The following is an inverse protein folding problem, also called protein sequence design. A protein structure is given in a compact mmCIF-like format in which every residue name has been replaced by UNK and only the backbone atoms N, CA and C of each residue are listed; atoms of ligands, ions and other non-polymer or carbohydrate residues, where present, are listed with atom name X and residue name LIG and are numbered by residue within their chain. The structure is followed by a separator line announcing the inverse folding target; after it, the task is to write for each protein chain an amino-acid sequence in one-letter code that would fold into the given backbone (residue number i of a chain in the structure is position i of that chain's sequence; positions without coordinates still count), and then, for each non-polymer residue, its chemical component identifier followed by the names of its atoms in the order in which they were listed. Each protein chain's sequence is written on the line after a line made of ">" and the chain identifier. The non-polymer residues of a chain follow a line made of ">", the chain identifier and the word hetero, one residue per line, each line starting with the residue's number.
data_IF_775937227321
#
_entry.id   IF_775937227321
#
_cell.length_a   1.000
_cell.length_b   1.000
_cell.length_c   1.000
_cell.angle_alpha   90.00
_cell.angle_beta   90.00
_cell.angle_gamma   90.00
#
_symmetry.space_group_name_H-M   'P 1'
#
loop_
_entity.id
_entity.type
_entity.pdbx_description
1 polymer ?
#
# COMPACT_ATOMS: atom_id res chain seq x y z
N UNK A 1 1.46 -22.68 2.05
CA UNK A 1 2.63 -23.26 0.75
C UNK A 1 2.80 -22.02 0.18
N UNK A 2 3.78 -21.11 -0.23
CA UNK A 2 3.88 -20.28 -1.39
C UNK A 2 4.97 -21.00 -2.86
N UNK A 3 5.01 -19.98 -3.99
CA UNK A 3 5.66 -20.46 -4.54
C UNK A 3 6.01 -18.64 -5.39
N UNK A 4 7.85 -18.60 -5.93
CA UNK A 4 7.64 -17.28 -6.19
C UNK A 4 8.83 -17.63 -7.44
N UNK A 5 8.27 -16.99 -8.45
CA UNK A 5 9.13 -17.19 -9.81
C UNK A 5 9.98 -15.54 -10.19
N UNK A 6 10.94 -15.35 -10.58
CA UNK A 6 11.31 -14.29 -11.11
C UNK A 6 12.47 -14.39 -12.14
N UNK A 7 12.79 -13.77 -13.24
CA UNK A 7 12.79 -13.75 -14.53
C UNK A 7 13.80 -12.46 -15.08
N UNK A 8 14.79 -12.52 -15.41
CA UNK A 8 15.27 -11.29 -16.17
C UNK A 8 15.66 -11.78 -16.92
N UNK A 9 15.12 -10.42 -18.09
CA UNK A 9 15.09 -10.92 -19.62
C UNK A 9 15.96 -9.97 -20.69
N UNK A 10 16.65 -9.56 -21.24
CA UNK A 10 17.66 -8.93 -22.04
C UNK A 10 18.95 -7.64 -21.57
N UNK A 11 18.63 -8.41 -19.96
CA UNK A 11 19.06 -7.04 -18.96
C UNK A 11 18.34 -5.85 -18.68
N UNK A 12 17.07 -5.85 -19.60
CA UNK A 12 15.94 -4.66 -19.44
C UNK A 12 14.27 -4.83 -19.21
N UNK A 13 14.05 -6.46 -18.84
CA UNK A 13 12.91 -6.72 -18.45
C UNK A 13 12.99 -7.61 -17.30
N UNK A 14 12.52 -6.94 -16.11
CA UNK A 14 12.73 -8.09 -15.15
C UNK A 14 10.87 -8.75 -14.63
N UNK A 15 10.57 -10.11 -15.18
CA UNK A 15 9.13 -10.48 -14.51
C UNK A 15 9.14 -10.93 -13.11
N UNK A 16 8.12 -10.95 -12.67
CA UNK A 16 8.05 -12.06 -10.99
C UNK A 16 6.27 -12.09 -11.06
N UNK A 17 6.55 -13.02 -10.38
CA UNK A 17 5.11 -14.03 -9.62
C UNK A 17 5.39 -14.89 -8.92
N UNK A 18 4.22 -14.34 -8.08
CA UNK A 18 3.82 -15.17 -7.23
C UNK A 18 2.62 -15.81 -6.75
N UNK A 19 2.20 -16.67 -5.48
CA UNK A 19 1.48 -17.39 -5.26
C UNK A 19 1.66 -17.67 -3.38
N UNK A 20 0.75 -17.68 -2.85
CA UNK A 20 0.28 -18.27 -1.41
C UNK A 20 -0.63 -18.57 -1.51
N UNK A 21 -0.41 -19.95 -0.55
CA UNK A 21 -2.05 -20.54 -0.14
C UNK A 21 -2.05 -20.68 0.90
N UNK A 22 -2.73 -20.34 2.01
CA UNK A 22 -2.80 -20.22 3.37
C UNK A 22 -4.37 -20.49 3.40
N UNK A 23 -4.59 -21.73 4.38
CA UNK A 23 -5.44 -22.78 4.91
C UNK A 23 -5.99 -22.66 6.16
N UNK A 24 -7.04 -22.28 6.75
CA UNK A 24 -7.44 -22.10 8.01
C UNK A 24 -8.68 -22.92 8.34
N UNK A 25 -8.86 -23.37 9.18
CA UNK A 25 -10.18 -24.37 9.99
C UNK A 25 -11.35 -23.94 9.83
N UNK A 26 -11.28 -22.41 9.79
CA UNK A 26 -12.74 -21.55 10.16
C UNK A 26 -12.89 -20.53 9.25
N UNK A 27 -11.91 -20.54 8.35
CA UNK A 27 -12.97 -19.84 7.00
C UNK A 27 -12.19 -20.31 5.72
N UNK A 28 -11.55 -21.76 5.62
CA UNK A 28 -11.00 -22.40 4.67
C UNK A 28 -9.81 -21.49 4.13
N UNK A 29 -9.49 -22.00 2.68
CA UNK A 29 -8.45 -22.00 2.05
C UNK A 29 -8.50 -20.30 1.34
N UNK A 30 -7.68 -19.66 1.35
CA UNK A 30 -7.67 -18.13 0.50
C UNK A 30 -6.15 -18.32 -0.04
N UNK A 31 -6.33 -18.01 -1.63
CA UNK A 31 -5.37 -17.34 -2.75
C UNK A 31 -4.73 -16.28 -2.51
N UNK A 32 -3.61 -16.14 -2.44
CA UNK A 32 -3.01 -14.89 -2.36
C UNK A 32 -1.84 -14.69 -3.67
N UNK A 33 -2.43 -14.25 -4.78
CA UNK A 33 -1.46 -14.14 -5.74
C UNK A 33 -1.01 -12.60 -6.11
N UNK A 34 0.28 -12.19 -6.79
CA UNK A 34 0.81 -11.39 -7.07
C UNK A 34 1.51 -11.65 -8.64
N UNK A 35 1.76 -10.32 -9.36
CA UNK A 35 2.71 -10.75 -10.12
C UNK A 35 3.03 -9.01 -10.43
N UNK A 36 4.30 -8.69 -11.19
CA UNK A 36 4.99 -7.60 -11.42
C UNK A 36 5.89 -7.66 -12.74
N UNK A 37 5.79 -6.65 -13.30
CA UNK A 37 7.04 -6.32 -14.35
C UNK A 37 8.04 -5.33 -14.07
N UNK A 38 8.88 -5.22 -14.37
CA UNK A 38 9.73 -3.91 -14.73
C UNK A 38 10.53 -3.73 -16.01
N UNK A 39 10.67 -2.30 -16.35
CA UNK A 39 11.64 -2.38 -17.60
C UNK A 39 12.35 -1.52 -17.21
N UNK A 40 13.67 -1.57 -17.99
CA UNK A 40 14.64 -0.43 -17.90
C UNK A 40 15.28 -0.01 -19.28
N UNK A 41 14.25 0.69 -19.67
CA UNK A 41 14.58 0.93 -21.22
C UNK A 41 15.42 1.85 -21.54
N UNK A 42 16.12 2.64 -20.73
CA UNK A 42 17.38 3.14 -21.33
C UNK A 42 17.84 3.70 -19.55
N UNK A 43 18.92 4.04 -19.53
CA UNK A 43 20.28 4.31 -18.02
C UNK A 43 19.48 5.20 -17.56
N UNK A 44 19.32 5.03 -16.55
CA UNK A 44 18.69 5.34 -15.14
C UNK A 44 17.24 5.49 -15.24
N UNK A 45 16.82 5.08 -16.20
CA UNK A 45 15.12 5.08 -16.11
C UNK A 45 14.45 3.46 -15.77
N UNK A 46 13.26 3.42 -15.29
CA UNK A 46 12.53 2.53 -14.71
C UNK A 46 11.15 2.55 -14.40
N UNK A 47 10.69 1.68 -15.14
CA UNK A 47 8.97 1.80 -15.50
C UNK A 47 9.04 0.52 -14.51
N UNK A 48 7.76 0.58 -13.67
CA UNK A 48 7.36 -1.07 -12.87
C UNK A 48 5.33 -0.96 -12.76
N UNK A 49 5.24 -2.13 -12.64
CA UNK A 49 3.56 -2.35 -12.62
C UNK A 49 3.67 -3.45 -11.64
N UNK A 50 3.26 -3.50 -10.98
CA UNK A 50 2.54 -5.08 -10.23
C UNK A 50 0.69 -4.83 -10.24
N UNK A 51 0.71 -5.56 -9.65
CA UNK A 51 -0.73 -6.65 -9.38
C UNK A 51 -0.32 -7.00 -8.45
N UNK A 52 -1.25 -6.98 -6.71
CA UNK A 52 -1.31 -8.05 -5.51
C UNK A 52 -2.62 -8.21 -4.74
N UNK A 53 -2.90 -9.42 -4.59
CA UNK A 53 -4.27 -9.74 -3.61
C UNK A 53 -3.55 -9.25 -2.74
N UNK A 54 -3.94 -9.08 -1.50
CA UNK A 54 -4.19 -9.25 0.20
C UNK A 54 -5.44 -9.74 0.56
N UNK A 55 -5.36 -10.32 1.77
CA UNK A 55 -6.78 -10.63 2.73
C UNK A 55 -6.21 -10.34 3.98
N UNK A 56 -7.47 -10.17 5.04
CA UNK A 56 -7.08 -9.83 6.38
C UNK A 56 -8.87 -11.44 6.82
N UNK A 57 -8.17 -12.03 7.70
CA UNK A 57 -8.97 -13.28 8.64
C UNK A 57 -9.87 -12.16 9.36
N UNK A 58 -11.22 -12.64 9.70
CA UNK A 58 -11.92 -12.48 10.78
C UNK A 58 -11.74 -12.20 12.28
N UNK A 59 -11.39 -11.38 12.71
CA UNK A 59 -10.78 -12.04 14.14
C UNK A 59 -11.83 -12.34 15.40
N UNK A 60 -11.23 -12.90 16.20
CA UNK A 60 -12.22 -13.40 17.74
C UNK A 60 -13.31 -12.71 18.19
N UNK A 61 -13.22 -11.03 18.07
CA UNK A 61 -14.12 -10.88 18.53
C UNK A 61 -15.26 -10.59 17.39
N UNK A 62 -14.68 -10.46 16.26
CA UNK A 62 -15.94 -10.22 15.55
C UNK A 62 -16.61 -11.67 14.55
N UNK A 63 -16.16 -12.62 15.26
CA UNK A 63 -16.95 -13.59 14.50
C UNK A 63 -17.73 -14.52 16.23
N UNK A 64 -17.13 -14.20 17.36
CA UNK A 64 -17.03 -15.19 18.72
C UNK A 64 -17.78 -14.20 20.14
N UNK A 65 -17.35 -12.87 19.83
CA UNK A 65 -17.39 -12.00 20.85
C UNK A 65 -18.77 -10.83 20.40
N UNK A 66 -19.27 -10.67 21.84
CA UNK A 66 -20.50 -9.20 21.54
C UNK A 66 -21.51 -9.65 21.31
N UNK A 67 -22.49 -8.60 21.03
CA UNK A 67 -23.64 -8.89 20.68
C UNK A 67 -24.13 -8.90 19.01
N UNK A 68 -22.79 -8.50 17.90
CA UNK A 68 -22.57 -8.26 16.49
C UNK A 68 -21.99 -9.33 16.28
N UNK A 69 -21.92 -10.26 17.00
CA UNK A 69 -20.71 -11.34 16.25
C UNK A 69 -21.62 -12.22 15.22
N UNK A 70 -20.28 -12.83 14.30
CA UNK A 70 -20.92 -13.81 13.38
C UNK A 70 -20.16 -14.69 12.84
N UNK A 71 -20.19 -15.80 13.23
CA UNK A 71 -19.32 -17.30 13.19
C UNK A 71 -19.51 -17.41 11.84
N UNK A 72 -20.02 -17.25 10.60
CA UNK A 72 -20.17 -16.92 9.65
C UNK A 72 -19.47 -16.05 8.04
N UNK A 73 -18.24 -15.43 9.20
CA UNK A 73 -17.29 -14.17 8.79
C UNK A 73 -16.80 -14.71 7.68
N UNK A 74 -16.16 -14.44 6.77
CA UNK A 74 -15.26 -14.90 5.47
C UNK A 74 -13.91 -13.75 5.59
N UNK A 75 -12.80 -14.01 4.99
CA UNK A 75 -12.00 -13.06 4.94
C UNK A 75 -12.23 -11.96 4.13
N UNK A 76 -12.20 -10.70 4.04
CA UNK A 76 -11.77 -9.37 3.38
C UNK A 76 -10.73 -9.91 2.47
N UNK A 77 -10.83 -9.13 0.96
CA UNK A 77 -9.88 -9.24 0.25
C UNK A 77 -9.87 -7.72 -0.20
N UNK A 78 -8.75 -7.40 -0.87
CA UNK A 78 -8.33 -6.57 -1.12
C UNK A 78 -7.09 -6.71 -2.70
N UNK A 79 -7.19 -5.83 -4.02
CA UNK A 79 -6.33 -5.80 -4.80
C UNK A 79 -5.80 -4.62 -4.84
N UNK A 80 -4.44 -4.45 -5.42
CA UNK A 80 -3.82 -3.72 -5.18
C UNK A 80 -3.42 -3.67 -6.68
N UNK A 81 -3.24 -2.43 -7.46
CA UNK A 81 -2.68 -2.31 -8.32
C UNK A 81 -1.67 -1.00 -8.66
N UNK A 82 -0.73 -1.23 -8.97
CA UNK A 82 0.38 -0.33 -8.97
C UNK A 82 0.99 0.17 -10.22
N UNK A 83 1.43 1.56 -10.53
CA UNK A 83 2.26 1.71 -11.74
C UNK A 83 3.32 2.81 -11.06
N UNK A 84 4.62 2.23 -11.17
CA UNK A 84 5.74 3.66 -11.08
C UNK A 84 6.55 3.98 -12.05
N UNK A 85 7.31 4.78 -12.58
CA UNK A 85 8.22 5.47 -13.23
C UNK A 85 9.12 6.46 -11.89
N UNK A 86 10.36 5.82 -11.93
CA UNK A 86 11.33 6.24 -11.51
C UNK A 86 12.66 6.90 -12.72
N UNK A 87 13.07 7.82 -12.15
CA UNK A 87 14.07 8.33 -13.09
C UNK A 87 15.53 9.18 -12.64
N UNK A 88 16.71 8.36 -12.48
CA UNK A 88 17.88 9.15 -12.03
C UNK A 88 18.20 10.33 -13.20
N UNK A 89 18.84 11.23 -12.77
CA UNK A 89 19.41 12.33 -13.36
C UNK A 89 21.24 12.93 -12.81
N UNK A 90 21.32 14.08 -13.14
CA UNK A 90 22.83 14.26 -13.11
C UNK A 90 23.74 13.24 -12.74
N UNK A 91 23.89 12.31 -13.79
CA UNK A 91 24.88 11.18 -13.35
C UNK A 91 24.12 10.36 -11.95
N UNK A 92 23.34 10.17 -11.60
CA UNK A 92 22.56 9.55 -10.52
C UNK A 92 22.56 10.62 -9.03
N UNK A 93 23.10 11.68 -8.92
CA UNK A 93 22.49 12.45 -8.16
C UNK A 93 21.64 12.74 -7.49
N UNK A 94 20.61 12.83 -8.62
CA UNK A 94 19.46 13.17 -8.24
C UNK A 94 18.21 11.73 -9.18
N UNK A 95 17.87 10.59 -8.25
CA UNK A 95 16.46 10.33 -8.47
C UNK A 95 14.97 10.73 -7.46
N UNK A 96 14.66 10.32 -9.17
CA UNK A 96 12.67 10.95 -8.31
C UNK A 96 12.03 9.80 -8.91
N UNK A 97 10.67 9.48 -8.32
CA UNK A 97 9.64 8.38 -8.79
C UNK A 97 8.28 9.09 -8.48
N UNK A 98 7.17 8.92 -9.58
CA UNK A 98 6.24 8.90 -9.34
C UNK A 98 5.78 7.51 -9.36
N UNK A 99 4.68 7.23 -8.35
CA UNK A 99 3.58 6.27 -8.42
C UNK A 99 2.10 6.43 -8.42
N UNK A 100 1.55 6.14 -9.06
CA UNK A 100 -0.45 5.43 -8.81
C UNK A 100 -0.36 4.52 -8.62
N UNK A 101 -1.71 4.29 -7.87
CA UNK A 101 -2.00 3.48 -7.12
C UNK A 101 -3.72 3.14 -6.89
N UNK A 102 -4.14 1.96 -7.38
CA UNK A 102 -5.40 2.10 -6.75
C UNK A 102 -5.56 0.66 -5.94
N UNK A 103 -6.45 0.81 -5.04
CA UNK A 103 -7.02 -0.75 -4.09
C UNK A 103 -8.64 -0.43 -4.29
N UNK A 104 -8.56 -1.81 -4.83
CA UNK A 104 -10.08 -2.47 -4.53
C UNK A 104 -10.80 -3.66 -3.89
N UNK A 105 -11.32 -3.09 -2.88
CA UNK A 105 -11.73 -3.86 -1.57
C UNK A 105 -13.00 -4.77 -1.46
N UNK A 106 -12.60 -5.79 -1.07
CA UNK A 106 -14.30 -6.53 -0.95
C UNK A 106 -14.55 -7.29 0.05
N UNK A 107 -15.96 -7.37 0.52
CA UNK A 107 -16.39 -8.76 1.43
C UNK A 107 -15.64 -7.75 3.27
N UNK A 108 -16.12 -6.41 3.22
CA UNK A 108 -15.43 -5.70 4.24
C UNK A 108 -16.01 -6.25 5.63
N UNK A 109 -15.72 -6.15 6.58
CA UNK A 109 -16.60 -6.62 7.71
C UNK A 109 -17.29 -5.17 8.51
N UNK A 110 -18.41 -5.36 8.59
CA UNK A 110 -19.28 -4.08 8.92
C UNK A 110 -20.52 -4.74 9.91
N UNK A 111 -20.71 -3.70 11.15
CA UNK A 111 -21.55 -3.95 12.20
C UNK A 111 -22.89 -3.29 11.48
N UNK A 112 -23.35 -3.98 10.99
CA UNK A 112 -24.92 -3.41 10.26
C UNK A 112 -26.00 -4.10 11.29
N UNK A 113 -26.75 -2.98 11.75
CA UNK A 113 -28.07 -3.17 11.63
C UNK A 113 -29.23 -4.19 11.60
N UNK A 114 -29.99 -5.42 11.71
CA UNK A 114 -30.15 -6.29 11.88
C UNK A 114 -31.37 -5.89 11.51
N UNK A 115 -32.15 -4.38 11.84
CA UNK A 115 -33.44 -4.14 10.93
C UNK A 115 -33.49 -3.05 10.50
N UNK A 116 -32.49 -2.63 9.75
CA UNK A 116 -32.02 -1.59 8.32
C UNK A 116 -31.95 -0.46 8.95
N UNK A 117 -32.54 -0.12 9.95
CA UNK A 117 -33.17 1.16 10.82
C UNK A 117 -31.72 1.93 11.69
N UNK A 118 -30.08 1.41 11.51
CA UNK A 118 -28.98 1.84 12.14
C UNK A 118 -29.27 1.84 13.66
N UNK A 119 -30.39 0.86 14.07
CA UNK A 119 -30.39 0.68 15.89
C UNK A 119 -29.67 -0.89 15.67
N UNK A 120 -29.66 -1.16 17.10
CA UNK A 120 -29.79 -2.28 17.93
C UNK A 120 -30.49 -3.22 17.50
N UNK A 121 -30.92 -4.78 16.90
CA UNK A 121 -29.13 -5.60 17.24
C UNK A 121 -28.49 -5.11 15.82
N UNK A 122 -26.79 -5.15 16.04
CA UNK A 122 -25.52 -5.00 14.99
C UNK A 122 -25.56 -6.60 14.84
N UNK A 123 -25.57 -6.88 13.96
CA UNK A 123 -24.45 -8.08 13.37
C UNK A 123 -23.38 -7.85 12.47
N UNK A 124 -22.05 -8.31 12.16
CA UNK A 124 -20.99 -8.22 11.67
C UNK A 124 -21.29 -9.17 10.14
N UNK A 125 -21.35 -8.33 9.14
CA UNK A 125 -21.82 -9.12 7.80
C UNK A 125 -20.45 -8.48 6.88
N UNK A 126 -20.01 -9.75 5.90
CA UNK A 126 -19.23 -9.16 4.89
C UNK A 126 -20.08 -8.78 3.38
N UNK A 127 -20.07 -7.28 3.28
CA UNK A 127 -21.34 -6.57 3.14
C UNK A 127 -20.79 -5.23 2.60
N UNK A 128 -19.16 -4.76 3.16
CA UNK A 128 -18.52 -3.79 2.30
C UNK A 128 -17.75 -4.33 0.82
N UNK A 129 -17.76 -2.69 0.25
CA UNK A 129 -16.43 -2.42 -0.37
C UNK A 129 -16.21 -1.07 -0.34
N UNK A 130 -14.92 -0.96 -0.57
CA UNK A 130 -13.65 0.43 -0.78
C UNK A 130 -12.91 0.35 -2.37
N UNK A 131 -12.50 1.53 -2.12
CA UNK A 131 -11.73 1.76 -3.32
C UNK A 131 -10.75 3.38 -2.80
N UNK A 132 -9.70 3.00 -2.95
CA UNK A 132 -8.85 3.93 -2.60
C UNK A 132 -7.85 3.76 -3.82
N UNK A 133 -7.34 5.31 -4.27
CA UNK A 133 -6.58 5.79 -5.15
C UNK A 133 -5.73 6.45 -4.60
N UNK A 134 -4.77 6.40 -5.40
CA UNK A 134 -3.94 7.74 -4.93
C UNK A 134 -2.30 7.96 -6.05
N UNK A 135 -1.67 9.17 -5.37
CA UNK A 135 -0.32 9.36 -6.05
C UNK A 135 1.01 9.61 -5.45
N UNK A 136 1.75 8.67 -5.23
CA UNK A 136 3.34 9.25 -4.34
C UNK A 136 4.41 9.63 -5.34
N UNK A 137 5.09 10.32 -4.67
CA UNK A 137 5.78 11.19 -5.21
C UNK A 137 7.30 11.16 -4.35
N UNK A 138 8.45 10.76 -4.72
CA UNK A 138 9.60 10.56 -3.97
C UNK A 138 10.58 11.54 -5.21
N UNK A 139 11.73 11.68 -4.06
CA UNK A 139 13.21 12.84 -5.06
C UNK A 139 14.22 12.41 -3.54
N UNK A 140 15.17 12.09 -4.32
CA UNK A 140 16.35 12.16 -3.62
C UNK A 140 17.33 12.17 -4.14
N UNK A 141 18.03 13.59 -3.48
CA UNK A 141 19.08 14.26 -4.23
C UNK A 141 20.34 14.52 -3.33
N UNK A 142 21.38 14.02 -4.07
CA UNK A 142 22.87 13.91 -3.09
C UNK A 142 23.49 15.88 -4.17
N UNK A 143 23.42 16.55 -3.45
CA UNK A 143 23.58 17.76 -3.62
C UNK A 143 25.55 18.28 -3.59
N UNK A 144 25.56 17.26 -2.70
CA UNK A 144 27.57 17.17 -2.70
C UNK A 144 27.86 16.12 -2.04
N UNK A 145 28.91 15.64 -1.92
CA UNK A 145 29.33 14.66 -1.15
C UNK A 145 28.30 14.27 0.37
N UNK A 146 28.66 15.39 0.96
CA UNK A 146 28.40 15.32 2.23
C UNK A 146 26.67 15.94 2.66
N UNK A 147 25.68 15.93 1.71
CA UNK A 147 24.93 16.83 2.07
C UNK A 147 23.60 15.83 0.70
N UNK A 148 22.62 15.25 1.46
CA UNK A 148 21.58 14.63 0.78
C UNK A 148 20.78 15.39 1.42
N UNK A 149 19.64 15.62 -0.01
CA UNK A 149 17.94 16.11 0.48
C UNK A 149 17.14 14.93 0.74
N UNK A 150 16.24 14.78 0.98
CA UNK A 150 15.09 13.37 1.06
C UNK A 150 13.75 14.33 0.75
N UNK A 151 13.29 13.82 0.16
CA UNK A 151 11.54 14.28 -0.18
C UNK A 151 10.07 13.55 -0.50
N UNK A 152 9.39 13.40 -0.05
CA UNK A 152 8.48 12.31 -0.04
C UNK A 152 7.23 13.48 0.29
N UNK A 153 5.93 12.74 -1.19
CA UNK A 153 4.70 13.46 -1.23
C UNK A 153 3.71 12.20 -1.58
N UNK A 154 2.24 12.20 -0.65
CA UNK A 154 1.59 11.08 -0.59
C UNK A 154 0.00 11.97 -1.10
N UNK A 155 -0.62 11.75 -1.95
CA UNK A 155 -2.13 11.55 -2.22
C UNK A 155 -3.10 10.90 -2.13
N UNK A 156 -3.48 10.48 -0.70
CA UNK A 156 -4.71 9.54 -1.28
C UNK A 156 -6.58 9.72 -1.39
N UNK A 157 -6.93 9.38 -1.86
CA UNK A 157 -8.39 9.61 -2.07
C UNK A 157 -8.86 8.39 -1.15
N UNK A 158 -10.00 8.22 -0.80
CA UNK A 158 -10.99 7.00 -0.01
C UNK A 158 -12.07 7.18 -0.20
N UNK A 159 -12.52 6.09 -1.03
CA UNK A 159 -13.84 5.76 -1.30
C UNK A 159 -15.52 5.54 0.06
N UNK A 160 -14.62 4.98 1.26
CA UNK A 160 -14.56 5.31 2.52
C UNK A 160 -13.52 5.78 3.53
N UNK A 161 -13.64 6.79 3.91
CA UNK A 161 -12.73 7.59 4.69
C UNK A 161 -12.87 7.20 6.30
N UNK A 162 -11.50 6.42 7.03
CA UNK A 162 -11.03 6.09 8.14
C UNK A 162 -10.78 7.26 8.51
N UNK A 163 -11.46 7.43 9.87
CA UNK A 163 -10.82 8.78 10.99
C UNK A 163 -9.46 8.58 11.07
N UNK A 164 -9.05 9.71 11.19
CA UNK A 164 -6.90 9.98 11.04
C UNK A 164 -6.24 9.45 10.52
N UNK A 165 -6.91 9.11 8.95
CA UNK A 165 -6.05 8.91 7.94
C UNK A 165 -5.84 9.99 7.33
N UNK A 166 -4.88 10.85 6.74
CA UNK A 166 -4.65 11.87 5.59
C UNK A 166 -4.76 11.52 4.39
N UNK A 167 -5.63 12.53 3.95
CA UNK A 167 -5.67 13.12 2.68
C UNK A 167 -4.73 13.47 1.89
N UNK A 168 -3.47 13.94 2.50
CA UNK A 168 -2.01 14.39 1.72
C UNK A 168 -1.26 14.10 2.95
N UNK A 169 0.12 13.77 3.01
CA UNK A 169 1.31 13.62 3.57
C UNK A 169 2.47 14.38 2.59
N UNK A 170 2.89 15.23 3.34
CA UNK A 170 4.73 15.63 3.08
C UNK A 170 5.47 15.41 3.94
N UNK A 171 6.64 15.10 3.58
CA UNK A 171 7.82 14.99 4.27
C UNK A 171 8.92 15.58 3.45
N UNK A 172 10.09 16.26 4.21
CA UNK A 172 11.41 16.93 3.93
C UNK A 172 12.41 16.31 4.81
N UNK A 173 13.59 16.05 4.27
CA UNK A 173 14.72 15.62 5.44
C UNK A 173 16.02 16.03 4.66
N UNK A 174 16.74 16.94 5.42
CA UNK A 174 18.63 17.08 4.78
C UNK A 174 19.25 16.29 5.78
N UNK A 175 20.15 15.79 6.00
CA UNK A 175 21.50 15.03 6.18
C UNK A 175 22.60 15.89 5.63
N UNK A 176 23.25 16.43 6.35
CA UNK A 176 24.84 16.93 6.37
C UNK A 176 25.90 16.44 7.40
N UNK A 177 26.88 16.24 6.60
CA UNK A 177 27.73 15.14 6.81
C UNK A 177 29.25 15.65 7.03
N UNK A 178 29.21 17.14 7.86
CA UNK A 178 30.53 17.67 7.71
C UNK A 178 31.88 17.16 8.85
N UNK A 179 32.60 16.37 8.08
CA UNK A 179 33.47 15.43 8.40
C UNK A 179 33.23 14.40 9.66
N UNK A 180 33.29 14.35 10.67
CA UNK A 180 33.10 13.21 11.76
C UNK A 180 31.68 13.64 12.76
N UNK A 181 30.62 14.84 11.90
CA UNK A 181 29.49 14.82 13.10
C UNK A 181 28.50 14.98 11.28
N UNK A 182 27.24 14.44 12.05
CA UNK A 182 26.27 13.94 10.94
C UNK A 182 25.01 14.83 11.37
N UNK A 183 24.50 15.31 11.01
CA UNK A 183 22.83 16.93 11.22
C UNK A 183 22.13 16.13 10.65
N UNK A 184 20.85 16.43 11.57
CA UNK A 184 19.71 15.43 10.40
C UNK A 184 18.69 16.52 10.67
N UNK A 185 17.88 16.87 9.69
CA UNK A 185 16.76 17.87 10.00
C UNK A 185 16.38 17.10 9.22
N UNK A 186 14.64 17.27 9.27
CA UNK A 186 13.25 16.46 8.92
C UNK A 186 11.90 17.18 9.33
N UNK A 187 10.85 17.45 8.45
CA UNK A 187 9.72 17.70 8.69
C UNK A 187 8.91 16.78 8.19
N UNK A 188 7.85 16.93 8.86
CA UNK A 188 6.19 16.38 8.23
C UNK A 188 5.30 17.03 8.26
N UNK A 189 4.46 16.88 7.29
CA UNK A 189 3.12 17.84 7.14
C UNK A 189 1.81 16.80 6.76
N UNK A 190 1.20 16.82 7.50
CA UNK A 190 -0.53 16.30 7.22
C UNK A 190 -1.32 16.93 6.97
N UNK A 191 -2.34 16.56 5.74
CA UNK A 191 -3.49 17.36 5.78
C UNK A 191 -4.58 16.65 5.55
N UNK A 192 -5.75 17.44 5.46
CA UNK A 192 -6.85 16.43 5.19
C UNK A 192 -7.13 15.20 6.32
N UNK A 193 -6.78 15.37 7.47
CA UNK A 193 -7.25 14.32 7.85
C UNK A 193 -8.74 14.08 8.49
N UNK A 194 -9.42 12.77 8.06
CA UNK A 194 -10.64 12.81 7.88
C UNK A 194 -11.03 12.46 9.92
N UNK A 195 -11.63 13.22 10.61
CA UNK A 195 -12.28 12.96 11.69
C UNK A 195 -13.73 12.57 12.04
#
# INVERSE_FOLDING_TARGET
>A
GYAIMQQELFGILSLNAGVRYEHSSTYGGEWVPQGGVTVRPFEGNTIRASVSKGFRSPNIREMYMWGAANADLKPESMVNYEVAVGQSFLGGDLYTELTAFFIDGKDMIYSVSVNGDGRPPYKNLNTGTFTNKGIEFEARYQICKNLNLDMNYSYLHMSKPIPGAPGHKFYAGATYMPGRFTLNVNMQSVFDLYT
#
